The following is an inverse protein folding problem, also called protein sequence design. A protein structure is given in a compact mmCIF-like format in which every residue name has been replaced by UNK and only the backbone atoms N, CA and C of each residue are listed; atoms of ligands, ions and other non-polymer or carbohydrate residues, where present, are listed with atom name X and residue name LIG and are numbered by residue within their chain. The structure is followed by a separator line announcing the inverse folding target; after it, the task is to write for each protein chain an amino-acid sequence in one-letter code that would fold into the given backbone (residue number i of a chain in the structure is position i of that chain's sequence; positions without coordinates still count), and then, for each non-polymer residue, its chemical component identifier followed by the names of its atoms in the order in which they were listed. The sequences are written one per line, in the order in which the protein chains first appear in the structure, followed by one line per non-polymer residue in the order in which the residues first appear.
data_IF_493350669590
#
_entry.id   IF_493350669590
#
_cell.length_a   1.000
_cell.length_b   1.000
_cell.length_c   1.000
_cell.angle_alpha   90.00
_cell.angle_beta   90.00
_cell.angle_gamma   90.00
#
_symmetry.space_group_name_H-M   'P 1'
#
loop_
_entity.id
_entity.type
_entity.pdbx_description
1 polymer ?
#
# COMPACT_ATOMS: atom_id res chain seq x y z
N UNK A 1 -10.22 29.56 -11.19
CA UNK A 1 -10.19 28.27 -11.91
C UNK A 1 -9.96 27.33 -10.59
N UNK A 2 -10.26 25.94 -10.42
CA UNK A 2 -9.80 24.83 -9.79
C UNK A 2 -8.91 24.12 -10.17
N UNK A 3 -7.91 24.47 -9.39
CA UNK A 3 -6.81 23.42 -9.49
C UNK A 3 -6.93 21.71 -9.57
N UNK A 4 -6.36 20.93 -10.76
CA UNK A 4 -6.51 19.48 -10.66
C UNK A 4 -5.88 18.92 -9.89
N UNK A 5 -6.01 18.75 -8.02
CA UNK A 5 -5.42 18.01 -7.18
C UNK A 5 -5.08 16.75 -7.56
N UNK A 6 -3.25 16.32 -7.76
CA UNK A 6 -3.06 14.94 -8.15
C UNK A 6 -3.67 13.99 -6.89
N UNK A 7 -4.17 12.97 -7.05
CA UNK A 7 -4.97 12.07 -6.71
C UNK A 7 -3.43 11.62 -5.39
N UNK A 8 -3.68 11.12 -4.48
CA UNK A 8 -2.96 10.35 -3.71
C UNK A 8 -3.06 8.89 -4.14
N UNK A 9 -2.32 8.40 -3.92
CA UNK A 9 -2.65 6.99 -4.32
C UNK A 9 -1.40 6.12 -3.65
N UNK A 10 -2.28 4.80 -2.92
CA UNK A 10 -1.18 3.73 -2.24
C UNK A 10 -1.96 2.46 -3.07
N UNK A 11 -0.53 1.78 -2.66
CA UNK A 11 -0.59 0.38 -3.11
C UNK A 11 0.18 -0.58 -2.12
N UNK A 12 -0.84 -1.44 -1.31
CA UNK A 12 -0.13 -2.82 -0.88
C UNK A 12 -0.04 -4.18 -1.61
N UNK A 13 1.25 -4.59 -1.31
CA UNK A 13 1.44 -6.15 -1.41
C UNK A 13 1.25 -6.92 -0.85
N UNK A 14 1.54 -8.21 -0.49
CA UNK A 14 0.75 -8.94 0.22
C UNK A 14 1.41 -10.45 0.44
N UNK A 15 1.30 -11.35 1.47
CA UNK A 15 1.99 -12.70 1.55
C UNK A 15 1.38 -13.51 0.47
N UNK A 16 -0.08 -13.55 -0.16
CA UNK A 16 -0.74 -13.92 -1.09
C UNK A 16 -2.36 -13.35 -1.10
N UNK A 17 -2.79 -14.32 -1.53
CA UNK A 17 -4.43 -14.17 -1.43
C UNK A 17 -4.78 -14.76 -0.50
N UNK A 18 -6.50 -14.50 -0.13
CA UNK A 18 -7.27 -15.31 0.49
C UNK A 18 -7.04 -14.67 2.17
N UNK A 19 -8.00 -15.24 2.98
CA UNK A 19 -8.32 -15.08 4.59
C UNK A 19 -7.48 -14.87 5.31
N UNK A 20 -5.86 -16.38 5.17
CA UNK A 20 -4.65 -15.57 6.14
C UNK A 20 -3.53 -14.81 5.78
N UNK A 21 -3.92 -14.46 4.31
CA UNK A 21 -2.71 -13.01 4.19
C UNK A 21 -2.75 -11.96 5.04
N UNK A 22 -1.81 -11.42 4.74
CA UNK A 22 -1.30 -9.79 5.39
C UNK A 22 -0.58 -9.19 4.57
N UNK A 23 -0.57 -7.81 5.20
CA UNK A 23 0.54 -7.03 3.86
C UNK A 23 2.14 -6.93 4.47
N UNK A 24 2.69 -6.92 3.57
CA UNK A 24 4.30 -7.28 3.68
C UNK A 24 4.67 -5.57 3.52
N UNK A 25 4.26 -4.94 2.18
CA UNK A 25 4.73 -3.90 2.06
C UNK A 25 3.60 -2.83 1.58
N UNK A 26 3.46 -1.41 1.84
CA UNK A 26 2.90 -0.01 1.80
C UNK A 26 3.54 0.46 0.61
N UNK A 27 2.81 1.06 -0.50
CA UNK A 27 3.36 2.32 -1.13
C UNK A 27 2.65 3.44 -1.37
N UNK A 28 2.83 4.80 -0.85
CA UNK A 28 1.89 5.81 -1.12
C UNK A 28 3.13 6.81 -2.03
N UNK A 29 2.31 7.47 -3.16
CA UNK A 29 2.41 8.57 -3.82
C UNK A 29 1.47 9.53 -3.53
N UNK A 30 2.08 11.15 -2.94
CA UNK A 30 0.82 11.78 -2.13
C UNK A 30 0.92 12.80 -3.34
N UNK A 31 1.82 13.17 -4.09
CA UNK A 31 2.26 14.03 -5.18
C UNK A 31 3.70 13.77 -5.79
N UNK A 32 3.73 14.23 -7.14
CA UNK A 32 4.89 14.35 -8.34
C UNK A 32 6.38 13.64 -7.20
N UNK A 33 6.70 14.52 -5.89
CA UNK A 33 7.78 14.79 -5.69
C UNK A 33 8.26 13.72 -3.97
N UNK A 34 6.51 13.46 -3.36
CA UNK A 34 6.66 12.80 -1.82
C UNK A 34 5.84 11.44 -1.93
N UNK A 35 6.63 10.76 -1.65
CA UNK A 35 6.34 9.06 -1.84
C UNK A 35 7.25 8.63 -0.50
N UNK A 36 6.24 7.48 -0.20
CA UNK A 36 6.50 6.73 0.90
C UNK A 36 6.60 5.20 0.80
N UNK A 37 7.89 4.31 1.13
CA UNK A 37 7.62 2.60 0.84
C UNK A 37 8.17 1.76 2.18
N UNK A 38 7.12 0.90 2.60
CA UNK A 38 7.99 1.21 3.68
C UNK A 38 7.65 -0.93 4.02
N UNK A 39 8.67 -1.60 4.09
CA UNK A 39 8.04 -3.14 4.38
C UNK A 39 8.19 -3.51 5.44
N UNK A 40 6.95 -4.54 5.77
CA UNK A 40 6.40 -4.27 7.40
C UNK A 40 6.73 -6.14 7.81
N UNK A 41 7.18 -5.53 9.18
CA UNK A 41 7.99 -7.29 9.82
C UNK A 41 6.48 -8.01 9.95
N UNK A 42 6.61 -8.90 9.79
CA UNK A 42 5.17 -9.77 10.15
C UNK A 42 4.74 -10.11 11.50
N UNK A 43 3.54 -9.55 11.96
CA UNK A 43 3.57 -10.19 13.27
C UNK A 43 3.25 -11.31 13.50
N UNK A 44 3.60 -11.99 15.04
CA UNK A 44 4.05 -13.60 15.38
C UNK A 44 2.92 -14.43 14.41
N UNK A 45 2.24 -14.33 14.91
CA UNK A 45 0.93 -14.73 13.96
C UNK A 45 0.43 -15.29 12.46
N UNK A 46 1.12 -14.04 12.43
CA UNK A 46 1.31 -14.26 10.21
C UNK A 46 2.75 -14.83 9.99
N UNK A 47 2.08 -16.28 10.09
CA UNK A 47 2.80 -16.67 9.24
C UNK A 47 2.32 -17.47 7.67
N UNK A 48 1.12 -17.04 7.19
CA UNK A 48 0.83 -17.69 5.64
C UNK A 48 2.24 -16.79 4.82
N UNK A 49 2.33 -17.66 3.95
CA UNK A 49 3.14 -17.47 2.46
C UNK A 49 3.25 -18.07 1.62
N UNK A 50 2.99 -17.59 0.39
CA UNK A 50 2.34 -18.25 -1.34
C UNK A 50 3.64 -17.84 -1.75
N UNK A 51 4.13 -18.71 -2.51
CA UNK A 51 5.41 -18.63 -3.01
C UNK A 51 4.94 -18.19 -4.37
N UNK A 52 4.14 -18.97 -4.98
CA UNK A 52 3.52 -17.75 -6.32
C UNK A 52 3.53 -16.20 -6.33
N UNK A 53 2.79 -15.49 -5.00
CA UNK A 53 2.84 -14.43 -4.88
C UNK A 53 3.82 -13.71 -4.35
N UNK A 54 5.37 -14.83 -4.12
CA UNK A 54 6.81 -13.59 -3.76
C UNK A 54 7.47 -13.79 -5.49
N UNK A 55 6.82 -15.04 -6.09
CA UNK A 55 7.45 -14.62 -7.59
C UNK A 55 7.19 -13.22 -8.41
N UNK A 56 5.38 -12.62 -7.81
CA UNK A 56 5.38 -11.51 -8.35
C UNK A 56 5.85 -10.11 -7.75
N UNK A 57 5.81 -10.43 -6.14
CA UNK A 57 6.29 -8.84 -5.45
C UNK A 57 7.82 -8.68 -5.50
N UNK A 58 8.93 -10.25 -5.60
CA UNK A 58 9.92 -10.13 -5.35
C UNK A 58 10.59 -10.17 -4.45
N UNK A 59 9.69 -10.36 -3.12
CA UNK A 59 9.89 -10.04 -1.71
C UNK A 59 10.34 -11.07 -0.52
N UNK A 60 11.13 -11.63 -0.14
CA UNK A 60 11.48 -12.89 0.27
C UNK A 60 11.18 -12.95 1.67
N UNK A 61 10.27 -13.88 2.38
CA UNK A 61 10.44 -13.35 3.93
C UNK A 61 11.06 -12.89 4.40
N UNK A 62 12.64 -13.75 4.50
CA UNK A 62 13.51 -12.56 5.85
C UNK A 62 14.06 -11.70 5.28
N UNK A 63 13.97 -11.30 4.45
CA UNK A 63 13.57 -9.28 3.92
C UNK A 63 12.77 -8.31 4.86
N UNK A 64 11.78 -9.25 5.01
CA UNK A 64 10.72 -8.61 5.89
C UNK A 64 11.31 -8.64 7.25
N UNK A 65 11.76 -9.48 7.72
CA UNK A 65 11.98 -9.50 9.21
C UNK A 65 13.45 -8.66 9.36
N UNK A 66 14.62 -8.34 8.28
CA UNK A 66 15.60 -7.65 8.65
C UNK A 66 15.40 -6.11 8.35
N UNK A 67 14.62 -5.77 7.10
CA UNK A 67 14.17 -4.04 6.82
C UNK A 67 13.18 -3.67 6.67
N UNK A 68 11.98 -5.02 7.13
CA UNK A 68 10.36 -4.17 7.67
C UNK A 68 10.46 -3.36 8.68
N UNK A 69 9.28 -3.00 8.97
CA UNK A 69 9.30 -2.24 9.99
C UNK A 69 7.87 -2.71 10.86
N UNK A 70 7.85 -2.60 11.93
CA UNK A 70 6.89 -3.31 12.89
C UNK A 70 5.44 -2.49 12.75
N UNK A 71 4.32 -3.26 12.62
CA UNK A 71 3.02 -2.84 12.55
C UNK A 71 2.30 -1.56 12.86
N UNK A 72 2.79 -1.93 14.49
CA UNK A 72 2.48 -0.46 14.95
C UNK A 72 3.10 1.57 14.04
N UNK A 73 3.93 0.98 14.16
CA UNK A 73 5.14 2.22 13.19
C UNK A 73 4.67 2.49 11.82
N UNK A 74 4.47 1.47 11.37
CA UNK A 74 3.78 1.29 9.74
C UNK A 74 2.64 1.88 9.96
N UNK A 75 1.42 1.96 10.82
CA UNK A 75 0.09 2.30 10.89
C UNK A 75 0.32 3.54 11.13
N UNK A 76 1.20 4.02 12.32
CA UNK A 76 1.65 5.30 12.79
C UNK A 76 1.70 6.20 12.35
N UNK A 77 2.65 6.14 11.36
CA UNK A 77 3.25 6.87 10.31
C UNK A 77 2.48 6.89 9.01
N UNK A 78 1.69 5.80 8.47
CA UNK A 78 0.09 6.52 7.84
C UNK A 78 -0.68 7.06 8.03
N UNK A 79 -1.13 6.97 9.45
CA UNK A 79 -2.18 7.66 10.15
C UNK A 79 -1.72 9.13 10.71
N UNK A 80 0.12 9.60 10.15
CA UNK A 80 0.54 11.07 10.35
C UNK A 80 0.63 11.88 8.91
N UNK A 81 0.80 10.48 7.68
CA UNK A 81 1.18 11.20 6.36
C UNK A 81 -0.14 11.64 6.17
N UNK A 82 -1.35 10.83 6.35
CA UNK A 82 -2.73 10.98 5.77
C UNK A 82 -3.70 11.26 6.86
N UNK A 83 -3.71 11.94 7.51
CA UNK A 83 -4.63 11.96 8.47
C UNK A 83 -5.68 12.77 8.07
N UNK A 84 -6.83 12.63 7.75
CA UNK A 84 -8.06 13.51 7.42
C UNK A 84 -8.05 13.29 5.68
N UNK A 85 -7.12 12.32 4.96
CA UNK A 85 -7.14 12.36 3.65
C UNK A 85 -7.62 11.40 2.79
N UNK A 86 -8.10 11.20 1.65
CA UNK A 86 -9.02 10.26 0.74
C UNK A 86 -7.62 9.86 0.15
N UNK A 87 -7.12 8.45 -0.10
CA UNK A 87 -6.21 7.49 -1.00
C UNK A 87 -7.09 6.83 -1.86
N UNK A 88 -6.22 6.78 -2.61
CA UNK A 88 -7.34 6.06 -3.68
C UNK A 88 -6.77 4.96 -4.31
N UNK A 89 -6.77 3.81 -4.86
CA UNK A 89 -6.16 2.02 -4.91
C UNK A 89 -6.95 2.12 -5.96
N UNK A 90 -6.46 1.13 -7.19
CA UNK A 90 -6.67 0.64 -8.38
C UNK A 90 -7.51 -0.62 -7.86
N UNK A 91 -6.79 -1.07 -6.63
CA UNK A 91 -7.15 -2.30 -5.97
C UNK A 91 -7.65 -2.71 -4.98
N UNK A 92 -8.43 -2.05 -4.94
CA UNK A 92 -9.49 -1.57 -3.93
C UNK A 92 -10.35 -2.92 -3.20
N UNK A 93 -10.31 -3.94 -3.84
CA UNK A 93 -10.86 -4.99 -3.56
C UNK A 93 -9.80 -6.27 -2.40
N UNK A 94 -8.51 -5.65 -2.83
CA UNK A 94 -7.65 -6.56 -1.73
C UNK A 94 -6.55 -5.21 -1.22
N UNK A 95 -6.60 -3.70 -1.75
CA UNK A 95 -6.02 -3.14 -0.89
C UNK A 95 -6.47 -2.89 0.40
N UNK A 96 -8.29 -2.54 0.23
CA UNK A 96 -8.47 -1.86 1.48
C UNK A 96 -8.60 -3.38 2.65
N UNK A 97 -8.82 -4.46 2.19
CA UNK A 97 -8.87 -5.17 3.31
C UNK A 97 -7.40 -5.97 4.49
N UNK A 98 -6.19 -5.55 3.28
CA UNK A 98 -5.20 -5.69 4.07
C UNK A 98 -4.82 -4.56 4.75
N UNK A 99 -5.58 -3.46 4.56
CA UNK A 99 -4.83 -2.26 5.13
C UNK A 99 -6.30 -1.98 6.13
N UNK A 100 -6.80 -2.57 6.07
CA UNK A 100 -8.09 -3.15 7.49
C UNK A 100 -6.86 -4.13 8.39
N UNK A 101 -6.65 -4.88 7.91
CA UNK A 101 -5.37 -5.71 8.71
C UNK A 101 -4.67 -5.38 9.67
N UNK A 102 -3.81 -4.70 8.54
CA UNK A 102 -2.74 -3.65 9.49
C UNK A 102 -3.00 -3.28 10.43
N UNK A 103 -4.02 -2.28 10.43
CA UNK A 103 -4.32 -0.85 11.50
C UNK A 103 -5.21 -2.30 12.76
N UNK A 104 -5.69 -3.47 12.59
CA UNK A 104 -6.03 -4.01 13.48
C UNK A 104 -5.59 -4.91 14.40
N UNK A 105 -4.39 -5.16 13.57
CA UNK A 105 -2.99 -5.64 14.23
C UNK A 105 -1.82 -4.57 14.79
N UNK A 106 -2.38 -3.89 14.51
CA UNK A 106 -1.67 -2.80 15.17
C UNK A 106 -2.81 -1.78 16.17
N UNK A 107 -4.10 -2.52 16.59
CA UNK A 107 -4.81 -1.64 17.44
C UNK A 107 -5.46 -0.22 17.30
N UNK A 108 -4.87 -0.02 16.14
CA UNK A 108 -5.22 1.50 15.32
C UNK A 108 -6.30 1.69 14.93
N UNK A 109 -7.24 3.21 14.76
CA UNK A 109 -8.15 3.66 13.92
C UNK A 109 -7.47 3.86 12.54
N UNK A 110 -8.08 4.14 11.72
CA UNK A 110 -7.44 4.74 10.43
C UNK A 110 -7.64 5.97 10.01
N UNK A 111 -6.60 6.87 10.65
CA UNK A 111 -7.19 8.22 10.65
C UNK A 111 -7.88 9.25 9.05
N UNK A 112 -8.21 7.72 7.86
CA UNK A 112 -7.99 8.19 6.58
C UNK A 112 -8.72 7.51 5.86
N UNK A 113 -9.16 7.85 4.69
CA UNK A 113 -10.51 6.90 3.90
C UNK A 113 -9.86 5.90 2.59
N UNK A 114 -10.13 5.11 2.52
CA UNK A 114 -9.39 4.36 1.01
C UNK A 114 -10.76 4.78 0.38
N UNK A 115 -10.38 5.10 -1.01
CA UNK A 115 -11.39 4.96 -2.16
C UNK A 115 -10.58 4.31 -3.29
N UNK A 116 -11.81 4.10 -4.39
CA UNK A 116 -11.10 3.20 -5.52
C UNK A 116 -10.93 4.18 -6.51
N UNK A 117 -9.99 4.09 -7.04
CA UNK A 117 -9.61 5.12 -7.85
C UNK A 117 -10.51 5.48 -9.32
N UNK A 118 -11.16 4.41 -10.15
CA UNK A 118 -12.19 4.23 -10.87
C UNK A 118 -13.41 4.61 -10.44
N UNK A 119 -13.08 5.57 -9.19
CA UNK A 119 -14.61 6.62 -8.97
C UNK A 119 -14.17 7.81 -9.23
N UNK A 120 -13.02 8.51 -9.71
CA UNK A 120 -12.75 10.03 -10.03
C UNK A 120 -12.05 10.46 -11.24
N UNK A 121 -11.64 8.99 -12.10
CA UNK A 121 -11.13 9.14 -13.02
C UNK A 121 -12.03 8.72 -14.42
N UNK A 122 -11.90 9.17 -15.80
CA UNK A 122 -12.56 8.55 -16.59
C UNK A 122 -12.03 7.17 -16.80
N UNK A 123 -12.47 6.34 -18.34
CA UNK A 123 -12.08 5.57 -18.81
C UNK A 123 -10.54 5.94 -19.35
N UNK A 124 -10.31 6.89 -20.26
CA UNK A 124 -9.63 6.59 -20.71
C UNK A 124 -8.10 7.64 -19.52
N UNK A 125 -8.75 8.45 -18.61
CA UNK A 125 -7.68 8.68 -17.81
C UNK A 125 -7.75 7.47 -16.86
N UNK A 126 -8.37 6.30 -16.74
CA UNK A 126 -7.59 5.28 -16.16
C UNK A 126 -6.76 4.07 -16.98
N UNK A 127 -6.70 4.34 -18.47
CA UNK A 127 -5.96 3.88 -19.50
C UNK A 127 -3.90 4.29 -18.79
N UNK A 128 -4.52 5.51 -19.28
CA UNK A 128 -2.90 6.86 -18.79
C UNK A 128 -2.21 6.38 -17.73
N UNK A 129 -3.27 6.54 -16.38
CA UNK A 129 -3.63 5.94 -15.43
C UNK A 129 -2.05 4.31 -14.85
N UNK A 130 -2.62 3.69 -15.26
CA UNK A 130 -1.99 2.12 -15.63
C UNK A 130 -0.58 2.29 -15.97
N UNK A 131 0.04 3.28 -16.81
CA UNK A 131 0.91 3.49 -17.44
C UNK A 131 2.15 3.97 -15.88
N UNK A 132 1.52 5.72 -16.04
CA UNK A 132 1.87 6.17 -14.96
C UNK A 132 1.96 5.64 -13.60
N UNK A 133 1.32 4.90 -13.04
CA UNK A 133 1.40 4.30 -12.09
C UNK A 133 2.50 3.21 -11.72
N UNK A 134 2.63 2.59 -13.11
CA UNK A 134 3.94 1.44 -13.33
C UNK A 134 5.16 2.30 -13.17
N UNK A 135 5.00 3.12 -13.75
CA UNK A 135 6.59 4.11 -13.55
C UNK A 135 6.93 4.73 -12.08
N UNK A 136 5.58 5.09 -11.25
CA UNK A 136 5.69 5.89 -10.00
C UNK A 136 6.26 4.42 -9.24
N UNK A 137 5.40 3.59 -8.94
CA UNK A 137 5.55 2.75 -7.73
C UNK A 137 7.12 1.75 -8.42
N UNK A 138 7.31 1.58 -9.54
CA UNK A 138 8.91 1.12 -9.60
C UNK A 138 9.80 1.82 -9.02
N UNK A 139 9.77 3.12 -9.70
CA UNK A 139 10.17 4.25 -8.75
C UNK A 139 10.48 3.77 -6.92
N UNK A 140 9.30 3.99 -6.64
CA UNK A 140 8.90 4.03 -5.18
C UNK A 140 9.64 2.06 -4.60
N UNK A 141 9.58 1.50 -5.35
CA UNK A 141 9.82 -0.09 -4.94
C UNK A 141 11.35 0.21 -5.00
N UNK A 142 12.35 0.62 -5.86
CA UNK A 142 13.56 1.00 -5.64
C UNK A 142 13.91 1.32 -4.23
N UNK A 143 13.52 2.00 -3.57
CA UNK A 143 14.12 2.47 -2.62
C UNK A 143 13.52 1.38 -1.37
N UNK A 144 13.06 0.16 -1.89
CA UNK A 144 12.82 -0.99 -0.54
C UNK A 144 13.73 -1.37 0.77
N UNK A 145 15.44 -0.93 0.50
CA UNK A 145 16.47 -1.39 1.17
C UNK A 145 16.76 -0.19 1.61
#
# INVERSE_FOLDING_TARGET
MRSIETPIIIDVEASGFGGMSYPIEVGIALDDDTKYCSLIIPAPDWDHWDNDAEKVHRIARDILETYGKPVQEVAAHLNRLLEGKTVNTDGWVVDKPWLTTLFYKAQMNMSFKVSPLQMILSEQQMERWHDTKDRILTEVKKHRH
#
